data_IF_468418568346
#
_entry.id   IF_468418568346
#
_cell.length_a   1.000
_cell.length_b   1.000
_cell.length_c   1.000
_cell.angle_alpha   90.00
_cell.angle_beta   90.00
_cell.angle_gamma   90.00
#
_symmetry.space_group_name_H-M   'P 1'
#
loop_
_entity.id
_entity.type
_entity.pdbx_description
1 polymer ?
#
# COMPACT_ATOMS: atom_id res chain seq x y z
N UNK A 1 1.55 24.67 -23.24
CA UNK A 1 1.63 24.21 -24.92
C UNK A 1 2.53 24.19 -25.57
N UNK A 2 3.26 23.01 -25.73
CA UNK A 2 4.08 23.02 -26.68
C UNK A 2 4.36 22.04 -28.02
N UNK A 3 4.89 22.43 -29.48
CA UNK A 3 5.08 22.16 -30.35
C UNK A 3 6.13 21.50 -30.56
N UNK A 4 6.23 20.29 -30.91
CA UNK A 4 7.80 19.68 -31.47
C UNK A 4 7.78 19.45 -32.86
N UNK A 5 8.61 20.08 -33.55
CA UNK A 5 8.38 19.39 -35.19
C UNK A 5 9.74 18.84 -35.77
N UNK A 6 9.66 17.96 -36.28
CA UNK A 6 11.62 17.14 -36.78
C UNK A 6 11.19 15.73 -37.11
N UNK A 7 12.04 15.44 -37.89
CA UNK A 7 11.98 13.97 -38.15
C UNK A 7 11.48 13.27 -37.09
N UNK A 8 11.36 11.61 -37.01
CA UNK A 8 11.18 10.44 -36.34
C UNK A 8 12.82 10.28 -36.01
N UNK A 9 12.81 9.93 -34.68
CA UNK A 9 14.07 9.21 -34.02
C UNK A 9 15.31 10.94 -33.24
N UNK A 10 14.65 11.94 -33.50
CA UNK A 10 15.43 13.22 -33.00
C UNK A 10 15.10 13.03 -31.33
N UNK A 11 14.92 12.08 -30.96
CA UNK A 11 14.40 13.00 -29.12
C UNK A 11 13.40 13.49 -29.16
N UNK A 12 12.19 13.99 -29.72
CA UNK A 12 11.37 14.62 -29.43
C UNK A 12 10.10 13.77 -27.79
N UNK A 13 10.13 12.92 -28.33
CA UNK A 13 9.31 12.44 -27.02
C UNK A 13 10.20 12.17 -25.35
N UNK A 14 11.65 12.31 -25.82
CA UNK A 14 12.77 11.80 -25.07
C UNK A 14 12.57 13.36 -24.01
N UNK A 15 12.72 14.15 -24.72
CA UNK A 15 12.89 15.99 -24.66
C UNK A 15 11.61 16.02 -23.63
N UNK A 16 10.69 16.27 -24.12
CA UNK A 16 8.96 15.95 -23.34
C UNK A 16 9.12 14.95 -21.84
N UNK A 17 9.71 13.84 -21.98
CA UNK A 17 9.59 13.13 -20.79
C UNK A 17 10.48 13.39 -19.36
N UNK A 18 11.99 14.03 -19.74
CA UNK A 18 12.56 14.57 -19.07
C UNK A 18 11.78 15.70 -18.66
N UNK A 19 11.70 16.80 -19.23
CA UNK A 19 10.96 17.79 -18.75
C UNK A 19 10.15 17.65 -17.56
N UNK A 20 9.23 16.51 -18.25
CA UNK A 20 7.79 15.84 -17.45
C UNK A 20 8.55 15.47 -15.71
N UNK A 21 9.79 14.85 -15.84
CA UNK A 21 10.31 14.59 -14.65
C UNK A 21 11.02 15.69 -14.03
N UNK A 22 12.02 16.60 -14.87
CA UNK A 22 12.24 17.53 -13.95
C UNK A 22 11.15 18.72 -13.03
N UNK A 23 10.23 18.83 -13.51
CA UNK A 23 9.08 19.22 -13.04
C UNK A 23 8.40 18.58 -12.26
N UNK A 24 8.32 17.32 -11.84
CA UNK A 24 7.56 16.14 -10.88
C UNK A 24 6.23 15.79 -11.50
N UNK A 25 6.10 16.25 -13.05
CA UNK A 25 4.86 16.32 -13.33
C UNK A 25 4.45 14.91 -13.59
N UNK A 26 3.37 14.09 -14.08
CA UNK A 26 2.74 12.93 -14.81
C UNK A 26 3.27 13.30 -16.48
N UNK A 27 3.31 11.55 -16.78
CA UNK A 27 3.90 11.52 -18.30
C UNK A 27 3.36 10.82 -18.67
N UNK A 28 2.15 10.93 -19.96
CA UNK A 28 1.41 10.04 -20.34
C UNK A 28 1.79 10.10 -22.05
N UNK A 29 2.57 8.79 -23.02
CA UNK A 29 2.50 8.95 -23.90
C UNK A 29 1.22 8.28 -25.21
N UNK A 30 0.91 9.16 -25.51
CA UNK A 30 -0.56 8.68 -26.83
C UNK A 30 -0.33 8.92 -27.79
N UNK A 31 -0.95 8.09 -28.68
CA UNK A 31 -0.92 8.07 -29.75
C UNK A 31 -2.53 8.47 -30.83
N UNK A 32 -2.47 10.18 -31.31
CA UNK A 32 -3.62 10.70 -31.38
C UNK A 32 -4.69 9.74 -32.46
N UNK A 33 -3.97 9.52 -33.13
CA UNK A 33 -4.90 7.87 -33.97
C UNK A 33 -5.60 6.74 -33.53
N UNK A 34 -5.36 6.80 -32.29
CA UNK A 34 -6.11 5.34 -31.20
C UNK A 34 -7.43 6.37 -30.76
N UNK A 35 -7.45 7.15 -30.83
CA UNK A 35 -8.70 7.93 -30.22
C UNK A 35 -9.50 8.58 -31.08
N UNK A 36 -10.86 8.40 -30.06
CA UNK A 36 -12.17 9.02 -31.30
C UNK A 36 -13.04 9.54 -30.20
N UNK A 37 -13.88 10.38 -31.07
CA UNK A 37 -15.15 10.94 -30.06
C UNK A 37 -16.08 9.67 -29.72
N UNK A 38 -16.38 9.81 -28.44
CA UNK A 38 -17.19 8.67 -27.50
C UNK A 38 -18.70 8.52 -29.07
N UNK A 39 -18.52 7.08 -29.11
CA UNK A 39 -19.45 6.26 -29.73
C UNK A 39 -19.05 5.61 -31.37
N UNK A 40 -17.24 6.39 -31.55
CA UNK A 40 -16.94 5.48 -31.97
C UNK A 40 -15.96 4.42 -32.21
N UNK A 41 -15.22 3.86 -33.41
CA UNK A 41 -14.17 2.44 -32.34
C UNK A 41 -13.24 2.83 -32.50
N UNK A 42 -12.50 3.28 -31.18
CA UNK A 42 -11.50 3.38 -30.41
C UNK A 42 -11.08 3.73 -29.01
N UNK A 43 -10.51 4.47 -28.49
CA UNK A 43 -10.48 4.69 -27.21
C UNK A 43 -10.91 6.03 -27.26
N UNK A 44 -12.01 6.15 -25.73
CA UNK A 44 -12.26 7.26 -25.67
C UNK A 44 -11.30 8.52 -25.28
N UNK A 45 -11.81 9.57 -25.87
CA UNK A 45 -10.09 10.86 -25.75
C UNK A 45 -10.34 11.24 -23.55
N UNK A 46 -11.74 11.12 -22.79
CA UNK A 46 -11.38 11.39 -21.70
C UNK A 46 -10.44 10.25 -21.56
N UNK A 47 -10.66 9.20 -21.51
CA UNK A 47 -9.68 8.39 -21.31
C UNK A 47 -8.00 8.59 -21.00
N UNK A 48 -7.82 9.71 -21.49
CA UNK A 48 -6.49 10.26 -21.47
C UNK A 48 -6.23 10.54 -20.24
N UNK A 49 -7.10 11.44 -19.79
CA UNK A 49 -7.26 12.33 -18.89
C UNK A 49 -7.24 11.38 -17.68
N UNK A 50 -8.16 10.11 -17.13
CA UNK A 50 -8.26 8.81 -16.46
C UNK A 50 -6.94 8.64 -16.57
N UNK A 51 -6.23 7.71 -17.28
CA UNK A 51 -4.85 7.16 -17.20
C UNK A 51 -3.63 8.60 -16.97
N UNK A 52 -3.76 9.28 -17.01
CA UNK A 52 -2.59 10.85 -16.35
C UNK A 52 -2.92 10.56 -15.13
N UNK A 53 -4.26 10.76 -14.56
CA UNK A 53 -4.42 10.84 -13.22
C UNK A 53 -4.31 9.60 -12.35
N UNK A 54 -4.36 8.48 -13.33
CA UNK A 54 -3.85 7.57 -12.47
C UNK A 54 -2.87 7.36 -12.63
N UNK A 55 -1.86 7.30 -13.26
CA UNK A 55 -0.17 7.86 -12.74
C UNK A 55 -0.09 8.60 -11.99
N UNK A 56 -0.83 10.27 -12.10
CA UNK A 56 -0.32 11.11 -10.50
C UNK A 56 -1.02 10.44 -9.28
N UNK A 57 -1.92 10.17 -9.48
CA UNK A 57 -2.10 8.93 -7.66
C UNK A 57 -1.35 8.09 -7.60
N UNK A 58 -0.66 7.38 -8.57
CA UNK A 58 0.92 6.28 -8.44
C UNK A 58 1.66 6.75 -8.07
N UNK A 59 2.06 8.30 -8.53
CA UNK A 59 3.02 8.62 -8.41
C UNK A 59 3.42 9.48 -6.95
N UNK A 60 2.59 9.98 -6.80
CA UNK A 60 2.19 10.59 -5.61
C UNK A 60 2.07 9.77 -4.14
N UNK A 61 1.36 8.61 -4.61
CA UNK A 61 1.66 7.31 -3.38
C UNK A 61 3.10 7.16 -3.27
N UNK A 62 3.82 6.63 -4.12
CA UNK A 62 4.95 6.33 -3.79
C UNK A 62 5.60 7.43 -3.12
N UNK A 63 5.58 8.61 -3.54
CA UNK A 63 6.89 9.90 -2.76
C UNK A 63 6.08 9.30 -1.57
N UNK A 64 4.44 9.98 -1.47
CA UNK A 64 4.16 9.57 0.44
C UNK A 64 4.76 8.04 0.85
N UNK A 65 4.65 6.95 0.68
CA UNK A 65 4.97 5.87 0.79
C UNK A 65 6.75 6.11 1.31
N UNK A 66 7.68 6.35 0.40
CA UNK A 66 9.37 7.17 0.69
C UNK A 66 9.09 7.65 2.00
N UNK A 67 8.52 8.84 1.92
CA UNK A 67 8.89 9.56 3.27
C UNK A 67 7.97 9.23 4.48
N UNK A 68 7.54 8.45 4.12
CA UNK A 68 6.61 7.40 6.14
C UNK A 68 7.39 6.00 6.08
N UNK A 69 8.09 5.47 5.54
CA UNK A 69 8.97 3.95 5.31
C UNK A 69 9.91 3.50 6.78
N UNK A 70 10.47 4.59 6.96
CA UNK A 70 11.22 4.79 8.19
C UNK A 70 10.93 4.72 9.11
N UNK A 71 9.63 5.66 9.64
CA UNK A 71 8.22 5.58 10.12
C UNK A 71 7.72 4.30 10.53
N UNK A 72 7.15 3.74 9.07
CA UNK A 72 6.24 2.57 9.27
C UNK A 72 7.27 1.25 9.82
N UNK A 73 8.68 1.55 9.46
CA UNK A 73 9.46 0.21 9.35
C UNK A 73 9.23 0.30 11.28
N UNK A 74 9.71 1.02 12.18
CA UNK A 74 9.64 1.26 13.41
C UNK A 74 8.39 0.79 13.96
N UNK A 75 7.11 1.06 13.84
CA UNK A 75 5.79 0.70 14.02
C UNK A 75 5.91 -0.71 13.77
N UNK A 76 6.19 -1.46 12.30
CA UNK A 76 6.00 -2.80 12.28
C UNK A 76 7.01 -3.65 13.25
N UNK A 77 8.47 -2.80 13.65
CA UNK A 77 9.06 -3.37 14.00
C UNK A 77 8.58 -3.96 15.92
N UNK A 78 8.01 -2.66 16.68
CA UNK A 78 6.79 -2.75 17.55
C UNK A 78 6.45 -3.87 17.48
N UNK A 79 5.05 -3.81 16.44
CA UNK A 79 4.13 -4.63 16.21
C UNK A 79 4.57 -6.27 16.43
N UNK A 80 6.15 -6.17 16.05
CA UNK A 80 6.35 -7.27 15.74
C UNK A 80 7.20 -7.93 16.94
N UNK A 81 7.56 -7.26 17.75
CA UNK A 81 7.85 -7.47 19.41
C UNK A 81 6.95 -7.80 20.07
N UNK A 82 5.39 -7.25 19.68
CA UNK A 82 4.49 -7.78 20.64
C UNK A 82 3.68 -8.75 19.96
N UNK A 83 3.68 -9.41 19.15
CA UNK A 83 3.81 -10.86 18.45
C UNK A 83 4.81 -11.54 19.06
N UNK A 84 6.13 -11.04 19.23
CA UNK A 84 6.66 -12.19 19.50
C UNK A 84 6.83 -12.60 20.99
N UNK A 85 6.49 -11.72 21.89
CA UNK A 85 6.65 -11.69 23.17
C UNK A 85 4.87 -12.61 23.71
N UNK A 86 5.58 -13.64 24.23
CA UNK A 86 4.38 -14.65 24.80
C UNK A 86 3.15 -13.85 25.27
N UNK A 87 2.28 -14.87 25.40
CA UNK A 87 1.07 -14.09 25.36
C UNK A 87 0.94 -14.70 27.24
N UNK A 88 0.57 -13.15 28.25
CA UNK A 88 0.43 -13.51 29.10
C UNK A 88 -1.17 -14.36 29.25
N UNK A 89 -1.07 -15.83 29.50
CA UNK A 89 -2.03 -16.89 30.15
C UNK A 89 -2.05 -16.06 31.21
N UNK A 90 -3.67 -15.34 31.52
CA UNK A 90 -4.15 -14.92 33.14
C UNK A 90 -4.27 -16.85 33.78
N UNK A 91 -3.22 -16.94 33.96
CA UNK A 91 -3.09 -18.03 35.30
C UNK A 91 -4.20 -17.40 36.50
N UNK A 92 -5.17 -18.22 36.98
CA UNK A 92 -5.97 -17.90 38.15
C UNK A 92 -5.02 -18.03 38.84
N UNK A 93 -5.39 -16.46 39.89
CA UNK A 93 -4.65 -16.27 40.72
C UNK A 93 -4.27 -17.77 42.28
N UNK A 94 -2.81 -18.19 42.21
CA UNK A 94 -2.78 -18.79 42.73
C UNK A 94 -1.55 -18.21 44.10
N UNK A 95 -1.47 -17.68 44.97
CA UNK A 95 -1.24 -16.97 46.53
C UNK A 95 0.51 -17.32 46.41
N UNK A 96 1.00 -16.66 46.42
CA UNK A 96 2.54 -16.74 47.36
C UNK A 96 3.52 -17.42 46.52
N UNK A 97 4.42 -15.92 46.18
CA UNK A 97 5.72 -15.60 46.16
C UNK A 97 6.17 -14.43 45.83
N UNK A 98 7.07 -13.67 46.88
CA UNK A 98 6.84 -12.54 46.64
C UNK A 98 8.33 -12.57 46.02
N UNK A 99 8.37 -11.99 44.74
CA UNK A 99 10.02 -11.31 44.51
C UNK A 99 9.71 -10.16 43.68
N UNK A 100 9.65 -8.81 43.97
CA UNK A 100 9.17 -7.67 43.33
C UNK A 100 10.14 -7.36 42.31
N UNK A 101 10.00 -8.13 41.49
CA UNK A 101 10.58 -7.88 40.00
C UNK A 101 9.44 -7.27 39.45
N UNK A 102 9.15 -5.76 39.19
CA UNK A 102 8.27 -5.17 38.15
C UNK A 102 8.18 -5.91 37.16
N UNK A 103 6.44 -6.39 36.85
CA UNK A 103 6.34 -7.15 36.08
C UNK A 103 6.63 -6.30 34.30
N UNK A 104 6.88 -5.21 33.99
CA UNK A 104 6.72 -4.29 32.95
C UNK A 104 8.40 -4.01 33.26
N UNK A 105 9.13 -4.02 33.90
CA UNK A 105 10.50 -4.09 34.03
C UNK A 105 11.18 -5.46 33.33
N UNK A 106 10.83 -6.53 33.61
CA UNK A 106 11.41 -7.90 33.10
C UNK A 106 10.68 -7.62 31.27
N UNK A 107 9.23 -7.42 31.10
CA UNK A 107 8.89 -7.27 29.64
C UNK A 107 9.60 -6.75 29.17
N UNK A 108 9.88 -5.22 29.23
CA UNK A 108 10.85 -4.26 28.71
C UNK A 108 12.15 -4.92 28.43
N UNK A 109 13.12 -5.76 29.48
CA UNK A 109 13.97 -6.00 29.16
C UNK A 109 14.16 -7.15 27.75
N UNK A 110 12.59 -7.96 28.18
CA UNK A 110 12.60 -9.65 27.66
C UNK A 110 12.75 -8.64 25.78
N UNK A 111 12.23 -7.29 25.64
CA UNK A 111 11.33 -6.67 24.17
C UNK A 111 13.14 -6.09 23.92
N UNK A 112 13.93 -5.55 24.38
CA UNK A 112 15.49 -5.74 24.05
C UNK A 112 15.96 -6.34 23.91
N UNK A 113 16.24 -7.39 24.44
CA UNK A 113 16.54 -8.72 24.09
C UNK A 113 15.94 -8.96 22.27
N UNK A 114 14.93 -9.12 22.28
CA UNK A 114 14.14 -9.36 20.95
C UNK A 114 14.59 -9.02 20.05
N UNK A 115 14.62 -7.04 20.46
CA UNK A 115 14.59 -6.62 19.41
C UNK A 115 15.92 -6.26 19.04
N UNK A 116 17.02 -6.77 19.76
CA UNK A 116 18.55 -6.93 19.41
C UNK A 116 18.83 -8.42 18.53
N UNK A 117 17.89 -8.81 18.62
CA UNK A 117 18.08 -10.59 18.03
C UNK A 117 17.65 -10.19 16.75
N UNK A 118 16.11 -9.43 16.83
CA UNK A 118 15.37 -9.27 15.37
C UNK A 118 16.93 -8.26 14.40
N UNK A 119 17.30 -7.00 14.51
CA UNK A 119 18.25 -6.64 14.19
C UNK A 119 19.45 -7.30 13.94
N UNK A 120 19.64 -8.07 14.65
CA UNK A 120 20.89 -8.83 14.08
C UNK A 120 20.56 -10.67 13.32
N UNK A 121 19.27 -10.29 12.88
CA UNK A 121 18.50 -11.12 11.82
C UNK A 121 18.45 -12.83 12.18
N UNK A 122 18.88 -12.83 13.51
CA UNK A 122 19.13 -14.22 14.14
C UNK A 122 17.13 -14.75 14.46
N UNK A 123 16.41 -13.68 14.08
CA UNK A 123 14.26 -14.35 14.53
C UNK A 123 14.27 -14.51 12.84
N UNK A 124 14.78 -14.03 12.23
CA UNK A 124 14.13 -14.27 10.46
C UNK A 124 13.79 -15.46 10.30
N UNK A 125 13.91 -16.78 10.30
CA UNK A 125 13.62 -17.99 9.71
C UNK A 125 12.44 -18.39 10.74
N UNK A 126 12.03 -17.87 12.52
CA UNK A 126 11.10 -18.24 13.38
C UNK A 126 9.74 -18.00 12.42
N UNK A 127 8.28 -18.86 12.99
CA UNK A 127 7.72 -18.54 11.89
C UNK A 127 6.53 -18.04 13.36
N UNK A 128 6.01 -16.95 12.79
CA UNK A 128 5.11 -16.11 14.04
C UNK A 128 3.55 -16.41 13.40
N UNK A 129 2.50 -16.37 13.91
CA UNK A 129 1.01 -16.03 13.17
C UNK A 129 0.30 -14.39 12.78
N UNK A 130 0.67 -14.52 12.03
CA UNK A 130 0.29 -12.92 11.40
C UNK A 130 -1.26 -13.03 10.89
N UNK A 131 -1.88 -12.05 11.57
CA UNK A 131 -3.40 -11.99 11.22
C UNK A 131 -2.98 -10.68 9.98
N UNK A 132 -3.59 -11.23 8.50
CA UNK A 132 -3.23 -10.46 7.53
C UNK A 132 -5.01 -10.03 7.25
N UNK A 133 -5.05 -8.82 6.85
CA UNK A 133 -6.89 -8.74 6.14
C UNK A 133 -6.44 -9.32 4.84
N UNK A 134 -6.87 -10.34 4.99
CA UNK A 134 -7.20 -10.98 3.24
C UNK A 134 -7.56 -10.10 2.11
N UNK A 135 -7.01 -9.59 1.52
CA UNK A 135 -7.60 -8.69 0.39
C UNK A 135 -8.24 -10.03 -0.59
N UNK A 136 -9.16 -9.98 -0.22
CA UNK A 136 -9.86 -10.96 -0.88
C UNK A 136 -10.11 -10.55 -2.26
N UNK A 137 -9.70 -11.41 -2.98
CA UNK A 137 -9.46 -10.98 -4.67
C UNK A 137 -11.21 -10.33 -4.80
N UNK A 138 -11.52 -9.37 -5.43
CA UNK A 138 -13.03 -9.61 -6.26
C UNK A 138 -13.18 -10.86 -6.92
N UNK A 139 -14.61 -11.05 -6.41
CA UNK A 139 -15.41 -12.18 -7.12
C UNK A 139 -14.87 -11.74 -8.32
N UNK A 140 -14.89 -10.05 -8.84
CA UNK A 140 -15.36 -9.63 -10.13
C UNK A 140 -14.76 -10.03 -11.20
N UNK A 141 -13.64 -11.15 -11.24
CA UNK A 141 -13.16 -11.50 -12.64
C UNK A 141 -13.97 -12.32 -13.43
N UNK A 142 -15.11 -13.14 -12.33
CA UNK A 142 -16.04 -14.12 -13.23
C UNK A 142 -17.31 -13.47 -13.60
N UNK A 143 -17.57 -12.36 -13.24
CA UNK A 143 -18.73 -11.83 -14.32
C UNK A 143 -18.52 -10.26 -15.00
N UNK A 144 -17.48 -10.34 -15.58
CA UNK A 144 -17.32 -9.26 -16.71
C UNK A 144 -17.51 -10.00 -18.07
N UNK A 145 -18.80 -9.98 -18.07
CA UNK A 145 -19.98 -10.32 -19.28
C UNK A 145 -20.28 -8.37 -19.93
N UNK A 146 -20.11 -7.98 -20.62
CA UNK A 146 -20.37 -6.83 -21.37
C UNK A 146 -21.81 -6.63 -20.54
N UNK A 147 -21.91 -5.21 -20.06
CA UNK A 147 -22.94 -4.82 -19.68
C UNK A 147 -23.54 -4.67 -17.88
N UNK A 148 -22.42 -4.75 -17.21
CA UNK A 148 -23.38 -4.53 -15.78
C UNK A 148 -22.14 -3.59 -14.88
N UNK A 149 -20.89 -2.60 -15.65
CA UNK A 149 -20.23 -1.97 -14.93
C UNK A 149 -21.15 -1.36 -14.26
N UNK A 150 -21.84 -0.27 -14.01
CA UNK A 150 -22.88 0.15 -13.03
C UNK A 150 -23.50 -0.64 -12.16
N UNK A 151 -23.72 -1.56 -12.00
CA UNK A 151 -24.36 -2.44 -10.94
C UNK A 151 -23.07 -2.73 -9.87
N UNK A 152 -21.84 -3.08 -10.58
CA UNK A 152 -20.48 -4.12 -9.60
C UNK A 152 -20.69 -2.70 -8.73
N UNK A 153 -20.47 -1.74 -8.73
CA UNK A 153 -19.56 -0.48 -8.21
C UNK A 153 -21.03 -0.60 -7.00
N UNK A 154 -21.75 -0.15 -7.06
CA UNK A 154 -22.88 -0.70 -5.73
C UNK A 154 -23.30 -1.60 -5.09
N UNK A 155 -23.00 -3.32 -5.87
CA UNK A 155 -23.06 -3.96 -5.16
C UNK A 155 -21.72 -4.51 -4.27
N UNK A 156 -20.58 -3.76 -4.90
CA UNK A 156 -19.15 -4.29 -3.90
C UNK A 156 -19.20 -2.96 -2.76
N UNK A 157 -19.43 -2.12 -2.99
CA UNK A 157 -19.86 -1.07 -1.29
C UNK A 157 -20.82 -1.79 -0.78
N UNK A 158 -22.31 -2.12 -0.80
CA UNK A 158 -22.94 -2.84 -0.05
C UNK A 158 -22.55 -4.23 0.58
N UNK A 159 -21.36 -4.81 -0.49
CA UNK A 159 -21.20 -6.02 -0.37
C UNK A 159 -19.97 -5.81 1.16
N UNK A 160 -19.10 -4.98 0.68
CA UNK A 160 -18.13 -4.65 1.89
C UNK A 160 -18.12 -3.90 3.16
N UNK A 161 -19.24 -3.57 3.21
CA UNK A 161 -20.61 -2.49 5.17
C UNK A 161 -21.13 -4.35 5.16
N UNK A 162 -21.60 -5.37 4.47
CA UNK A 162 -21.76 -6.21 5.39
C UNK A 162 -20.84 -7.57 5.72
N UNK A 163 -19.99 -7.88 4.48
CA UNK A 163 -18.96 -8.62 5.41
C UNK A 163 -17.86 -7.80 6.06
N UNK A 164 -17.57 -8.44 7.32
CA UNK A 164 -16.72 -8.35 8.00
C UNK A 164 -15.42 -8.82 7.25
N UNK A 165 -14.43 -7.81 7.39
CA UNK A 165 -13.30 -8.26 6.24
C UNK A 165 -12.54 -9.58 7.42
N UNK A 166 -12.66 -10.81 6.87
CA UNK A 166 -12.18 -11.77 6.72
C UNK A 166 -10.89 -12.32 7.55
N UNK A 167 -10.13 -11.26 8.48
CA UNK A 167 -8.71 -12.11 9.05
C UNK A 167 -7.85 -13.38 9.18
N UNK A 168 -7.03 -13.70 8.04
CA UNK A 168 -6.72 -15.20 7.60
C UNK A 168 -5.24 -15.13 9.01
N UNK A 169 -5.40 -16.02 9.28
CA UNK A 169 -3.96 -15.83 10.62
C UNK A 169 -3.42 -17.05 9.67
N UNK A 170 -2.35 -16.42 8.92
CA UNK A 170 -1.03 -17.09 8.09
C UNK A 170 -0.14 -17.31 9.24
N UNK A 171 0.86 -18.06 8.80
CA UNK A 171 2.25 -18.24 9.80
C UNK A 171 3.03 -18.39 8.40
N UNK A 172 3.78 -17.31 8.54
CA UNK A 172 4.86 -16.88 7.91
C UNK A 172 6.45 -16.24 8.71
N UNK A 173 7.43 -16.44 7.87
CA UNK A 173 8.80 -16.07 8.95
C UNK A 173 8.58 -14.83 9.48
N UNK A 174 9.41 -14.69 10.23
CA UNK A 174 9.30 -13.34 10.44
C UNK A 174 9.89 -12.03 9.40
N UNK A 175 11.25 -12.29 8.85
CA UNK A 175 11.52 -11.71 7.81
C UNK A 175 10.59 -11.15 6.72
N UNK A 176 9.64 -12.04 6.37
CA UNK A 176 8.47 -12.02 5.44
C UNK A 176 7.13 -10.82 5.98
N UNK A 177 7.04 -11.73 7.24
CA UNK A 177 6.27 -10.45 8.69
C UNK A 177 6.71 -9.23 8.75
N UNK A 178 7.81 -8.73 8.75
CA UNK A 178 8.40 -7.69 8.77
C UNK A 178 8.43 -6.44 8.13
N UNK A 179 8.45 -7.33 6.76
CA UNK A 179 8.00 -6.71 4.91
C UNK A 179 6.73 -6.15 4.95
N UNK A 180 5.73 -7.27 5.40
CA UNK A 180 3.97 -7.62 5.25
C UNK A 180 3.64 -6.17 6.47
N UNK A 181 3.80 -6.29 7.81
CA UNK A 181 4.07 -4.77 8.31
C UNK A 181 4.33 -3.70 8.42
N UNK A 182 5.51 -3.82 8.04
CA UNK A 182 5.84 -2.15 6.90
C UNK A 182 4.96 -1.48 5.91
N UNK A 183 4.70 -2.13 5.10
CA UNK A 183 3.69 -2.30 3.91
C UNK A 183 2.15 -1.48 4.57
N UNK A 184 1.81 -2.55 5.45
CA UNK A 184 0.44 -2.31 6.22
C UNK A 184 0.80 -0.81 7.03
N UNK A 185 1.93 -0.49 7.88
CA UNK A 185 1.88 0.61 8.63
C UNK A 185 2.25 1.77 7.90
N UNK A 186 2.95 1.52 6.53
CA UNK A 186 2.87 2.81 5.58
C UNK A 186 1.54 3.08 5.30
N UNK A 187 0.91 1.95 4.47
CA UNK A 187 -0.57 2.05 4.34
C UNK A 187 -1.48 2.81 5.13
N UNK A 188 -0.99 2.73 6.86
CA UNK A 188 -2.01 3.58 7.48
C UNK A 188 -1.49 5.06 7.39
N UNK A 189 -0.47 5.28 7.69
CA UNK A 189 0.59 6.89 7.63
C UNK A 189 0.09 7.76 6.37
N UNK A 190 -0.67 6.76 5.43
CA UNK A 190 -1.14 7.72 4.08
C UNK A 190 -2.27 8.01 4.44
N UNK A 191 -2.77 9.71 3.85
CA UNK A 191 -3.90 9.96 3.42
C UNK A 191 -4.30 9.69 2.27
N UNK A 192 -5.54 8.95 1.77
CA UNK A 192 -5.95 8.82 0.82
C UNK A 192 -6.36 9.65 0.08
N UNK A 193 -6.67 11.04 0.53
CA UNK A 193 -7.73 12.21 0.30
C UNK A 193 -6.82 13.38 -0.06
N UNK A 194 -5.83 13.72 1.01
CA UNK A 194 -3.89 13.99 0.70
C UNK A 194 -3.49 13.77 -0.75
N UNK A 195 -3.19 12.08 -1.28
CA UNK A 195 -2.85 11.92 -1.92
C UNK A 195 -3.97 12.34 -3.34
N UNK A 196 -5.12 12.20 -3.38
CA UNK A 196 -6.04 12.46 -4.50
C UNK A 196 -5.97 13.67 -5.00
N UNK A 197 -5.92 15.01 -3.90
CA UNK A 197 -5.20 16.43 -4.14
C UNK A 197 -4.62 16.38 -4.81
N UNK A 198 -3.46 15.98 -3.76
CA UNK A 198 -2.19 16.47 -4.52
C UNK A 198 -2.14 15.69 -6.05
N UNK A 199 -2.70 14.77 -6.16
CA UNK A 199 -2.33 14.13 -7.93
C UNK A 199 -3.41 15.13 -8.55
N UNK A 200 -4.49 15.43 -8.50
CA UNK A 200 -5.39 16.36 -9.14
C UNK A 200 -4.61 17.99 -9.48
N UNK A 201 -4.39 18.24 -8.27
CA UNK A 201 -3.20 19.37 -8.65
C UNK A 201 -2.16 19.15 -9.21
N UNK A 202 -1.23 17.85 -9.44
CA UNK A 202 -0.37 18.13 -10.51
C UNK A 202 -0.50 17.88 -12.23
N UNK A 203 -1.82 17.47 -12.18
CA UNK A 203 -2.23 16.77 -13.20
C UNK A 203 -2.97 18.29 -14.20
N UNK A 204 -3.43 19.66 -13.41
CA UNK A 204 -4.02 20.51 -13.45
C UNK A 204 -2.74 21.75 -13.31
N UNK A 205 -1.22 21.45 -12.86
CA UNK A 205 -0.93 22.55 -13.22
C UNK A 205 0.35 22.28 -14.01
#
# INVERSE_FOLDING_TARGET
NIIMIGPTGVGKTEIARRLARLAQAPFLKVEASKYTEVGYVGRDVESMVRDLTELSVNMVKAEMTAAVEGKAEQLAEERLLDLLLPRRQREPFTSETLEEVSPDASRQATKEKLRSQLKAGRLDDRMIELETKSQTMPIVEIFSGQGMEEMGINLREMLSTMLPAKTKKRKVKVGEARRLLAQEEAQKLIDVDDVVAQAIHRVEN
#
